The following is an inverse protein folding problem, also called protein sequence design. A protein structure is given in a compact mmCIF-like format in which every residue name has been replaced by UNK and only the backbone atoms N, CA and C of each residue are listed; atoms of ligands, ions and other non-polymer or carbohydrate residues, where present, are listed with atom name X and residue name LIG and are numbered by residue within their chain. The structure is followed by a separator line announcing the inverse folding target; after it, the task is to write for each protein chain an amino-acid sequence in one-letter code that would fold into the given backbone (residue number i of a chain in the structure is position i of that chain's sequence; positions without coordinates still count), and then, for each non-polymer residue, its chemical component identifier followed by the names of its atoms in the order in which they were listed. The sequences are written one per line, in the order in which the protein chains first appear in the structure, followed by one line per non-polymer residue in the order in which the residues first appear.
data_IF_468746530484
#
_entry.id   IF_468746530484
#
_cell.length_a   1.000
_cell.length_b   1.000
_cell.length_c   1.000
_cell.angle_alpha   90.00
_cell.angle_beta   90.00
_cell.angle_gamma   90.00
#
_symmetry.space_group_name_H-M   'P 1'
#
loop_
_entity.id
_entity.type
_entity.pdbx_description
1 polymer ?
#
# COMPACT_ATOMS: atom_id res chain seq x y z
N UNK A 1 -9.68 -12.12 14.43
CA UNK A 1 -8.41 -12.03 13.74
C UNK A 1 -8.15 -11.04 13.10
N UNK A 2 -7.61 -9.68 12.68
CA UNK A 2 -7.59 -8.86 11.65
C UNK A 2 -7.19 -8.79 10.45
N UNK A 3 -7.66 -8.38 9.27
CA UNK A 3 -7.61 -8.63 8.10
C UNK A 3 -6.40 -8.60 7.61
N UNK A 4 -5.50 -7.36 8.48
CA UNK A 4 -4.00 -6.58 8.40
C UNK A 4 -3.13 -7.46 9.01
N UNK A 5 -3.25 -8.51 9.96
CA UNK A 5 -2.60 -9.45 10.40
C UNK A 5 -1.66 -10.27 9.82
N UNK A 6 -3.13 -11.18 9.14
CA UNK A 6 -2.83 -12.16 7.97
C UNK A 6 -2.12 -11.26 6.71
N UNK A 7 -2.37 -10.01 5.92
CA UNK A 7 -1.71 -9.84 5.12
C UNK A 7 -0.24 -9.39 5.83
N UNK A 8 0.25 -8.76 6.61
CA UNK A 8 1.62 -8.89 7.27
C UNK A 8 2.35 -9.95 7.30
N UNK A 9 1.59 -11.01 7.61
CA UNK A 9 2.24 -12.39 7.78
C UNK A 9 2.57 -13.28 6.59
N UNK A 10 1.91 -12.76 5.35
CA UNK A 10 1.84 -13.17 4.11
C UNK A 10 3.40 -12.11 3.12
N UNK A 11 3.06 -11.00 3.58
CA UNK A 11 4.25 -10.01 3.08
C UNK A 11 5.77 -10.77 3.72
N UNK A 12 5.57 -10.78 5.17
CA UNK A 12 6.89 -11.51 6.11
C UNK A 12 7.65 -12.78 5.24
N UNK A 13 6.66 -13.51 5.13
CA UNK A 13 6.85 -14.66 4.30
C UNK A 13 7.27 -14.60 3.13
N UNK A 14 6.77 -13.95 1.85
CA UNK A 14 7.12 -13.44 0.83
C UNK A 14 8.88 -13.14 0.80
N UNK A 15 8.90 -11.73 1.77
CA UNK A 15 10.23 -11.54 1.46
C UNK A 15 11.34 -12.58 2.46
N UNK A 16 11.14 -13.08 2.84
CA UNK A 16 11.70 -14.59 4.40
C UNK A 16 12.33 -15.46 3.14
N UNK A 17 11.46 -15.81 1.66
CA UNK A 17 11.57 -16.41 0.41
C UNK A 17 12.46 -15.83 -0.58
N UNK A 18 12.83 -14.51 -0.19
CA UNK A 18 13.38 -13.95 -1.16
C UNK A 18 12.45 -13.50 -2.14
N UNK A 19 11.49 -13.49 -2.16
CA UNK A 19 10.34 -13.16 -3.38
C UNK A 19 9.89 -12.05 -3.27
N UNK A 20 9.92 -10.96 -4.57
CA UNK A 20 9.44 -9.73 -4.55
C UNK A 20 7.87 -9.91 -4.52
N UNK A 21 7.70 -9.04 -3.62
CA UNK A 21 6.01 -8.93 -3.29
C UNK A 21 5.10 -7.96 -4.50
N UNK A 22 4.27 -8.78 -5.24
CA UNK A 22 3.78 -8.00 -6.05
C UNK A 22 2.54 -7.26 -5.57
N UNK A 23 1.63 -6.17 -7.20
CA UNK A 23 0.99 -5.01 -6.92
C UNK A 23 0.06 -5.94 -5.76
N UNK A 24 -0.43 -7.13 -5.96
CA UNK A 24 -1.90 -7.44 -5.66
C UNK A 24 -1.74 -7.83 -4.04
N UNK A 25 -0.61 -8.19 -3.74
CA UNK A 25 0.12 -8.71 -2.38
C UNK A 25 0.01 -6.99 -1.56
N UNK A 26 0.49 -5.85 -2.50
CA UNK A 26 0.65 -4.67 -1.29
C UNK A 26 -1.08 -4.19 -1.76
N UNK A 27 -2.21 -4.52 -2.39
CA UNK A 27 -3.60 -4.01 -2.61
C UNK A 27 -3.79 -4.78 -1.95
N UNK A 28 -3.67 -6.13 -0.77
CA UNK A 28 -4.39 -6.47 0.05
C UNK A 28 -4.23 -6.00 1.39
N UNK A 29 -2.58 -5.32 1.31
CA UNK A 29 -2.36 -4.81 2.86
C UNK A 29 -2.83 -3.64 3.02
N UNK A 30 -3.02 -2.73 1.74
CA UNK A 30 -3.43 -1.81 1.64
C UNK A 30 -4.85 -1.34 1.89
N UNK A 31 -5.39 -2.58 1.46
CA UNK A 31 -6.92 -2.29 2.09
C UNK A 31 -7.41 -3.38 3.21
N UNK A 32 -6.65 -4.14 3.78
CA UNK A 32 -7.04 -4.60 5.00
C UNK A 32 -6.45 -3.35 6.38
N UNK A 33 -5.41 -2.67 5.86
CA UNK A 33 -5.00 -1.11 6.64
C UNK A 33 -6.44 0.05 6.31
N UNK A 34 -7.01 0.23 5.72
CA UNK A 34 -8.19 1.15 4.94
C UNK A 34 -9.87 0.46 5.61
N UNK A 35 -9.69 -0.59 5.33
CA UNK A 35 -10.91 -1.38 6.05
C UNK A 35 -10.83 -1.29 7.97
N UNK A 36 -9.99 -1.23 7.86
CA UNK A 36 -9.62 -0.92 9.36
C UNK A 36 -9.50 0.22 10.50
N UNK A 37 -9.66 1.25 9.56
CA UNK A 37 -9.67 3.08 9.83
C UNK A 37 -8.10 2.92 10.08
N UNK A 38 -7.23 2.01 9.81
CA UNK A 38 -5.71 2.98 9.33
C UNK A 38 -5.09 3.35 8.45
N UNK A 39 -5.63 4.65 8.49
CA UNK A 39 -5.24 5.30 6.92
C UNK A 39 -3.53 5.68 7.33
N UNK A 40 -3.27 6.48 7.91
CA UNK A 40 -1.95 7.10 8.06
C UNK A 40 -0.80 5.82 7.73
N UNK A 41 -1.22 3.99 8.52
CA UNK A 41 -0.50 3.26 8.57
C UNK A 41 -0.19 2.98 6.81
N UNK A 42 -1.74 2.78 6.71
CA UNK A 42 -1.75 2.47 4.73
C UNK A 42 -0.58 3.36 3.49
N UNK A 43 -1.08 4.94 4.42
CA UNK A 43 -0.17 5.76 3.71
C UNK A 43 1.26 5.98 4.00
N UNK A 44 1.92 5.59 5.07
CA UNK A 44 3.25 4.90 5.27
C UNK A 44 3.71 3.90 4.34
N UNK A 45 2.59 2.77 4.11
CA UNK A 45 2.79 2.06 3.27
C UNK A 45 3.47 2.14 2.03
N UNK A 46 2.06 2.71 1.48
CA UNK A 46 1.63 3.38 0.01
C UNK A 46 3.15 4.21 -0.48
N UNK A 47 3.84 5.05 0.44
CA UNK A 47 5.14 5.76 0.51
C UNK A 47 6.32 5.05 0.48
N UNK A 48 6.19 3.89 1.00
CA UNK A 48 7.43 2.67 1.40
C UNK A 48 7.25 1.97 -0.18
N UNK A 49 5.82 1.88 -1.11
CA UNK A 49 6.20 1.44 -2.11
C UNK A 49 6.74 1.96 -3.15
N UNK A 50 5.82 3.38 -3.26
CA UNK A 50 6.56 3.98 -4.30
C UNK A 50 8.19 4.29 -4.19
N UNK A 51 8.69 4.33 -3.02
CA UNK A 51 10.30 5.16 -3.00
C UNK A 51 10.76 3.58 -3.10
N UNK A 52 10.81 2.34 -2.80
CA UNK A 52 11.02 1.53 -3.25
C UNK A 52 11.35 0.70 -4.28
N UNK A 53 10.07 1.33 -5.49
CA UNK A 53 10.08 0.83 -6.66
C UNK A 53 9.38 -0.74 -6.73
N UNK A 54 8.35 -0.99 -5.49
CA UNK A 54 7.64 -2.05 -5.82
C UNK A 54 6.53 -1.87 -6.75
N UNK A 55 6.04 -3.34 -7.30
CA UNK A 55 5.03 -2.86 -8.03
C UNK A 55 3.60 -2.70 -7.57
N UNK A 56 3.27 -1.62 -8.18
CA UNK A 56 2.04 -0.80 -7.42
C UNK A 56 1.25 -0.48 -9.14
N UNK A 57 -0.41 -0.75 -8.85
CA UNK A 57 -1.27 -0.22 -10.50
C UNK A 57 -2.24 0.88 -9.34
N UNK A 58 -3.07 0.83 -10.82
CA UNK A 58 -4.33 2.00 -10.23
C UNK A 58 -4.65 1.93 -9.28
N UNK A 59 -5.33 0.59 -8.81
CA UNK A 59 -6.05 0.16 -7.93
C UNK A 59 -5.79 0.07 -6.51
N UNK A 60 -4.17 0.14 -6.89
CA UNK A 60 -3.20 0.68 -5.45
C UNK A 60 -3.67 2.15 -5.03
N UNK A 61 -3.86 2.87 -5.91
CA UNK A 61 -4.11 3.86 -5.48
C UNK A 61 -5.89 4.66 -5.41
N UNK A 62 -6.14 3.61 -6.32
CA UNK A 62 -7.70 3.58 -6.06
C UNK A 62 -8.53 3.35 -4.25
N UNK A 63 -7.14 2.14 -3.44
CA UNK A 63 -7.18 1.53 -2.41
C UNK A 63 -7.36 2.98 -1.57
N UNK A 64 -6.20 3.43 -1.34
CA UNK A 64 -5.76 4.86 -0.52
C UNK A 64 -6.53 5.95 -0.81
N UNK A 65 -6.72 6.42 -2.02
CA UNK A 65 -7.78 7.49 -2.44
C UNK A 65 -9.12 6.86 -1.85
N UNK A 66 -10.00 5.95 -1.82
CA UNK A 66 -11.07 5.98 -1.13
C UNK A 66 -10.89 5.60 0.36
N UNK A 67 -9.95 4.92 1.06
CA UNK A 67 -9.60 4.90 2.45
C UNK A 67 -9.31 6.14 3.04
N UNK A 68 -8.58 6.59 2.47
CA UNK A 68 -8.61 8.26 3.14
C UNK A 68 -9.46 9.02 2.56
N UNK A 69 -10.40 9.60 3.18
CA UNK A 69 -11.41 10.73 2.58
C UNK A 69 -10.23 12.29 2.60
N UNK A 70 -10.09 11.83 0.70
CA UNK A 70 -9.68 13.16 0.67
C UNK A 70 -8.56 14.07 2.00
N UNK A 71 -7.75 13.85 1.90
CA UNK A 71 -6.66 14.52 2.83
C UNK A 71 -5.32 14.95 1.62
N UNK A 72 -6.03 15.94 0.42
CA UNK A 72 -4.84 16.77 -0.36
C UNK A 72 -3.08 16.35 -0.47
N UNK A 73 -2.83 16.00 -1.73
CA UNK A 73 -1.95 15.98 -2.61
C UNK A 73 -1.82 16.02 -4.16
N UNK A 74 -2.73 16.42 -4.23
CA UNK A 74 -2.09 16.87 -6.10
C UNK A 74 -0.09 17.61 -6.30
N UNK A 75 0.15 16.72 -6.06
CA UNK A 75 1.80 16.92 -5.92
C UNK A 75 2.49 15.52 -6.43
N UNK A 76 2.36 15.05 -7.89
CA UNK A 76 2.20 14.52 -8.62
C UNK A 76 2.60 15.04 -9.99
N UNK A 77 2.78 16.48 -10.15
CA UNK A 77 3.03 17.39 -11.31
C UNK A 77 4.30 17.70 -11.30
N UNK A 78 5.33 17.60 -10.28
CA UNK A 78 6.58 17.67 -10.12
C UNK A 78 7.70 17.26 -10.81
N UNK A 79 7.74 15.95 -10.78
CA UNK A 79 8.95 14.96 -11.72
C UNK A 79 8.97 15.15 -13.10
N UNK A 80 9.35 16.56 -13.39
CA UNK A 80 9.90 17.04 -14.55
C UNK A 80 11.72 17.24 -14.00
N UNK A 81 12.29 15.83 -14.70
CA UNK A 81 13.44 16.07 -15.90
C UNK A 81 14.11 14.47 -15.60
#
# INVERSE_FOLDING_TARGET
MKQSDLSFSVLALILKLGLQPDSRTMNVMLSGLCNEGKIDEAMKLFWKIVRIGYPYDVYTCSIVISGGEIQEAIEVNGMKH
#
